data_IF_696971985224
#
_entry.id   IF_696971985224
#
_cell.length_a   1.000
_cell.length_b   1.000
_cell.length_c   1.000
_cell.angle_alpha   90.00
_cell.angle_beta   90.00
_cell.angle_gamma   90.00
#
_symmetry.space_group_name_H-M   'P 1'
#
loop_
_entity.id
_entity.type
_entity.pdbx_description
1 polymer ?
#
# COMPACT_ATOMS: atom_id res chain seq x y z
N UNK A 1 13.65 -11.86 71.22
CA UNK A 1 13.35 -12.65 69.47
C UNK A 1 12.09 -11.94 69.05
N UNK A 2 12.60 -11.24 68.20
CA UNK A 2 11.82 -9.81 67.32
C UNK A 2 11.78 -10.17 66.14
N UNK A 3 10.55 -10.63 65.68
CA UNK A 3 10.15 -11.13 63.89
C UNK A 3 9.61 -9.74 63.37
N UNK A 4 11.10 -9.35 62.61
CA UNK A 4 10.77 -8.61 61.98
C UNK A 4 10.14 -8.67 60.03
N UNK A 5 8.58 -8.16 59.96
CA UNK A 5 8.03 -8.46 58.55
C UNK A 5 8.31 -7.57 57.77
N UNK A 6 8.86 -8.41 56.67
CA UNK A 6 9.12 -7.86 55.64
C UNK A 6 8.34 -7.70 54.44
N UNK A 7 7.37 -6.07 54.48
CA UNK A 7 6.51 -5.87 53.52
C UNK A 7 7.00 -5.93 51.98
N UNK A 8 6.90 -6.46 50.87
CA UNK A 8 7.44 -6.77 49.87
C UNK A 8 6.42 -5.67 49.24
N UNK A 9 6.27 -4.45 48.78
CA UNK A 9 5.25 -3.46 47.59
C UNK A 9 5.96 -3.74 46.58
N UNK A 10 4.77 -4.69 45.69
CA UNK A 10 4.52 -5.40 44.37
C UNK A 10 4.28 -4.32 43.36
N UNK A 11 5.32 -3.38 43.18
CA UNK A 11 5.24 -2.26 42.22
C UNK A 11 4.59 -3.19 40.70
N UNK A 12 3.09 -2.57 40.22
CA UNK A 12 2.67 -3.51 39.25
C UNK A 12 2.62 -2.23 38.59
N UNK A 13 3.41 -2.75 37.36
CA UNK A 13 3.67 -1.68 35.98
C UNK A 13 2.55 -1.92 34.92
N UNK A 14 1.30 -0.94 35.47
CA UNK A 14 0.38 -1.30 34.45
C UNK A 14 0.56 -0.30 32.95
N UNK A 15 1.37 -1.01 31.92
CA UNK A 15 1.73 -0.59 30.61
C UNK A 15 0.45 0.15 30.17
N UNK A 16 -0.13 1.09 30.39
CA UNK A 16 -0.90 1.61 29.36
C UNK A 16 -0.68 1.64 28.06
N UNK A 17 -0.77 0.50 27.40
CA UNK A 17 -0.42 0.55 25.67
C UNK A 17 -1.47 1.63 24.67
N UNK A 18 -0.52 2.79 24.68
CA UNK A 18 -1.65 4.03 23.64
C UNK A 18 -1.51 3.52 22.74
N UNK A 19 -2.40 3.33 22.00
CA UNK A 19 -2.98 2.51 20.62
C UNK A 19 -3.04 3.74 19.79
N UNK A 20 -2.10 4.69 19.38
CA UNK A 20 -2.23 5.52 18.32
C UNK A 20 -3.29 4.87 16.96
N UNK A 21 -3.91 5.13 17.28
CA UNK A 21 -5.18 5.24 16.30
C UNK A 21 -4.91 5.92 14.99
N UNK A 22 -4.72 5.14 13.93
CA UNK A 22 -4.20 5.66 12.14
C UNK A 22 -5.07 6.78 12.34
N UNK A 23 -4.97 7.75 11.65
CA UNK A 23 -5.72 8.74 10.92
C UNK A 23 -6.08 7.56 9.48
N UNK A 24 -7.99 7.78 9.71
CA UNK A 24 -8.03 7.31 8.16
C UNK A 24 -7.86 7.52 6.74
N UNK A 25 -7.66 6.99 6.14
CA UNK A 25 -6.89 7.50 4.65
C UNK A 25 -8.04 7.51 3.58
N UNK A 26 -8.45 7.93 2.72
CA UNK A 26 -9.25 8.14 1.32
C UNK A 26 -9.20 7.88 0.72
N UNK A 27 -9.01 6.91 0.05
CA UNK A 27 -8.69 6.61 -1.33
C UNK A 27 -9.75 6.02 -2.40
N UNK A 28 -9.79 6.20 -3.56
CA UNK A 28 -10.89 6.70 -4.70
C UNK A 28 -9.39 5.26 -5.57
N UNK A 29 -10.50 4.28 -5.58
CA UNK A 29 -10.19 3.09 -6.53
C UNK A 29 -10.99 3.29 -8.05
N UNK A 30 -9.46 3.84 -9.29
CA UNK A 30 -10.18 3.43 -10.43
C UNK A 30 -10.38 2.46 -11.67
N UNK A 31 -11.52 2.20 -12.27
CA UNK A 31 -11.72 0.95 -12.34
C UNK A 31 -10.71 1.36 -14.09
N UNK A 32 -10.26 -0.17 -14.49
CA UNK A 32 -9.08 -0.43 -15.61
C UNK A 32 -10.07 -1.62 -16.14
N UNK A 33 -9.54 -1.71 -17.69
CA UNK A 33 -9.99 -2.90 -18.35
C UNK A 33 -9.20 -3.75 -18.38
N UNK A 34 -9.49 -5.56 -18.37
CA UNK A 34 -8.52 -6.29 -18.32
C UNK A 34 -6.90 -6.28 -19.02
N UNK A 35 -5.64 -5.85 -18.21
CA UNK A 35 -4.58 -6.04 -19.14
C UNK A 35 -4.41 -7.16 -19.59
N UNK A 36 -4.58 -8.44 -18.98
CA UNK A 36 -4.07 -9.51 -19.48
C UNK A 36 -5.27 -9.35 -21.64
N UNK A 37 -6.07 -8.88 -21.79
CA UNK A 37 -6.52 -8.47 -22.94
C UNK A 37 -6.19 -8.08 -23.53
N UNK A 38 -5.69 -6.59 -22.20
CA UNK A 38 -5.24 -5.25 -23.11
C UNK A 38 -3.69 -5.69 -23.74
N UNK A 39 -3.31 -6.61 -23.24
CA UNK A 39 -1.33 -6.92 -23.55
C UNK A 39 -1.35 -7.96 -24.82
N UNK A 40 -2.55 -8.93 -24.73
CA UNK A 40 -2.61 -9.33 -25.87
C UNK A 40 -3.17 -8.94 -27.46
N UNK A 41 -4.12 -7.73 -27.32
CA UNK A 41 -4.48 -6.65 -28.20
C UNK A 41 -2.83 -6.61 -28.64
N UNK A 42 -2.35 -5.80 -27.50
CA UNK A 42 -1.29 -4.60 -28.08
C UNK A 42 -0.07 -5.53 -28.48
N UNK A 43 -0.07 -6.68 -28.09
CA UNK A 43 1.08 -8.01 -29.04
C UNK A 43 2.13 -7.20 -27.81
N UNK A 44 2.40 -7.11 -26.61
CA UNK A 44 2.91 -6.62 -25.47
C UNK A 44 3.27 -7.68 -24.77
N UNK A 45 4.16 -7.93 -23.91
CA UNK A 45 4.21 -8.13 -22.45
C UNK A 45 3.10 -8.12 -21.20
N UNK A 46 2.94 -8.90 -19.99
CA UNK A 46 2.05 -8.32 -19.33
C UNK A 46 2.28 -7.14 -18.76
N UNK A 47 1.11 -6.65 -18.37
CA UNK A 47 1.56 -5.08 -17.51
C UNK A 47 1.52 -5.85 -15.64
N UNK A 48 2.27 -4.99 -15.10
CA UNK A 48 2.31 -5.19 -13.91
C UNK A 48 0.32 -4.68 -13.28
N UNK A 49 -0.01 -5.78 -12.48
CA UNK A 49 -1.26 -5.31 -11.75
C UNK A 49 -1.63 -4.56 -10.49
N UNK A 50 -0.71 -3.82 -10.88
CA UNK A 50 -0.46 -2.48 -9.38
C UNK A 50 -1.24 -1.07 -10.21
N UNK A 51 -1.70 -0.76 -10.77
CA UNK A 51 -2.56 0.55 -11.03
C UNK A 51 -3.05 1.30 -10.15
N UNK A 52 -3.91 0.98 -8.70
CA UNK A 52 -4.04 1.84 -7.95
C UNK A 52 -3.46 1.64 -6.94
N UNK A 53 -2.36 2.31 -6.59
CA UNK A 53 -1.17 2.31 -5.52
C UNK A 53 -1.85 3.02 -4.58
N UNK A 54 -2.09 2.40 -3.41
CA UNK A 54 -2.51 2.93 -2.28
C UNK A 54 -1.74 3.89 -1.10
N UNK A 55 -0.44 3.23 -1.46
CA UNK A 55 0.29 3.65 -0.68
C UNK A 55 0.94 3.78 0.65
N UNK A 56 0.47 2.64 1.27
CA UNK A 56 0.05 1.97 2.16
C UNK A 56 0.68 0.64 2.62
N UNK A 57 1.64 0.74 3.52
CA UNK A 57 2.67 -0.38 3.65
C UNK A 57 1.68 -1.12 5.20
N UNK A 58 2.48 -2.25 4.97
CA UNK A 58 2.11 -3.27 6.38
C UNK A 58 3.31 -3.80 7.06
N UNK A 59 3.33 -4.33 7.88
CA UNK A 59 3.84 -5.20 8.44
C UNK A 59 3.42 -6.83 8.52
N UNK A 60 4.13 -7.92 8.47
CA UNK A 60 3.71 -9.23 8.39
C UNK A 60 2.63 -9.15 10.24
N UNK A 61 1.80 -9.67 10.56
CA UNK A 61 0.80 -10.05 10.97
C UNK A 61 0.30 -8.70 11.30
N UNK A 62 0.21 -7.64 11.03
CA UNK A 62 -0.21 -6.96 11.13
C UNK A 62 -2.04 -6.59 10.35
N UNK A 63 -3.05 -5.75 10.90
CA UNK A 63 -3.95 -5.86 10.77
C UNK A 63 -4.75 -4.64 9.57
N UNK A 64 -4.93 -5.59 8.55
CA UNK A 64 -5.79 -4.43 7.01
C UNK A 64 -7.21 -4.18 7.52
N UNK A 65 -7.43 -3.16 7.94
CA UNK A 65 -8.82 -2.84 8.19
C UNK A 65 -9.41 -1.64 7.10
N UNK A 66 -10.09 -2.04 6.01
CA UNK A 66 -11.14 -0.98 5.26
C UNK A 66 -12.46 -1.18 5.04
N UNK A 67 -13.07 -0.28 4.42
CA UNK A 67 -14.07 0.02 4.59
C UNK A 67 -14.52 -0.11 3.25
N UNK A 68 -15.27 -0.35 2.68
CA UNK A 68 -15.98 -0.22 1.22
C UNK A 68 -17.49 0.19 0.88
N UNK A 69 -17.38 1.03 0.07
CA UNK A 69 -19.14 1.51 -0.08
C UNK A 69 -19.40 0.16 -0.90
N UNK A 70 -20.98 0.57 -1.40
CA UNK A 70 -22.16 -0.32 -1.90
C UNK A 70 -21.11 -0.90 -3.29
N UNK A 71 -20.58 -2.00 -3.52
CA UNK A 71 -19.95 -2.45 -4.66
C UNK A 71 -20.58 -2.06 -5.78
N UNK A 72 -21.77 -2.16 -5.45
CA UNK A 72 -22.97 -2.81 -6.93
C UNK A 72 -22.64 -3.75 -7.61
N UNK A 73 -22.30 -4.98 -7.37
CA UNK A 73 -21.90 -5.73 -8.01
C UNK A 73 -20.43 -6.02 -8.61
N UNK A 74 -19.57 -4.88 -8.24
CA UNK A 74 -18.00 -5.14 -8.86
C UNK A 74 -17.32 -5.89 -7.82
N UNK A 75 -16.45 -6.16 -8.38
CA UNK A 75 -15.62 -6.85 -7.94
C UNK A 75 -13.94 -6.30 -7.77
N UNK A 76 -14.03 -5.81 -6.28
CA UNK A 76 -12.50 -5.21 -6.11
C UNK A 76 -11.99 -6.24 -5.42
N UNK A 77 -10.57 -6.40 -5.14
CA UNK A 77 -9.36 -7.05 -3.95
C UNK A 77 -8.19 -5.78 -3.95
N UNK A 78 -7.57 -6.20 -2.85
CA UNK A 78 -6.25 -5.45 -2.21
C UNK A 78 -5.38 -6.46 -2.44
N UNK A 79 -4.65 -6.40 -3.55
CA UNK A 79 -3.25 -6.84 -3.11
C UNK A 79 -1.72 -6.37 -2.16
N UNK A 80 -1.62 -7.13 -1.28
CA UNK A 80 -0.62 -7.08 -0.81
C UNK A 80 0.57 -7.64 -1.22
N UNK A 81 1.52 -7.06 -1.55
CA UNK A 81 2.50 -7.42 -2.09
C UNK A 81 3.83 -6.82 -1.47
N UNK A 82 4.93 -7.77 -1.48
CA UNK A 82 6.24 -7.98 -1.13
C UNK A 82 6.98 -8.02 -2.17
N UNK A 83 7.92 -6.20 -2.45
CA UNK A 83 8.99 -6.46 -3.16
C UNK A 83 10.14 -6.87 -2.56
N UNK A 84 10.36 -7.21 -1.54
CA UNK A 84 11.82 -7.62 -1.42
C UNK A 84 12.69 -8.54 -2.70
N UNK A 85 13.65 -8.56 -2.44
CA UNK A 85 14.61 -9.36 -3.09
C UNK A 85 13.91 -11.10 -2.82
N UNK A 86 13.64 -11.91 -3.62
CA UNK A 86 13.32 -13.18 -3.39
C UNK A 86 14.75 -13.97 -2.56
N UNK A 87 14.14 -14.79 -1.66
CA UNK A 87 15.35 -15.48 -1.29
C UNK A 87 16.47 -16.44 -2.03
N UNK A 88 17.30 -17.06 -2.22
CA UNK A 88 18.07 -17.38 -3.46
C UNK A 88 17.34 -18.93 -3.73
N UNK A 89 16.55 -18.70 -5.09
CA UNK A 89 15.89 -19.77 -5.87
C UNK A 89 14.20 -20.05 -5.70
N UNK A 90 13.82 -18.82 -4.90
CA UNK A 90 12.37 -17.95 -4.94
C UNK A 90 12.50 -16.94 -6.54
N UNK A 91 11.48 -17.37 -7.28
CA UNK A 91 11.00 -16.84 -8.39
C UNK A 91 10.42 -15.26 -8.39
N UNK A 92 9.58 -15.24 -7.16
CA UNK A 92 8.56 -13.92 -7.79
C UNK A 92 8.49 -13.31 -6.43
N UNK A 93 8.13 -12.16 -6.03
CA UNK A 93 7.58 -11.29 -4.91
C UNK A 93 6.12 -11.85 -4.84
N UNK A 94 6.04 -11.77 -3.03
CA UNK A 94 4.94 -12.68 -2.17
C UNK A 94 3.77 -11.48 -2.76
N UNK A 95 2.90 -11.94 -3.16
CA UNK A 95 1.64 -11.34 -3.60
C UNK A 95 0.61 -12.10 -2.85
N UNK A 96 -0.42 -11.63 -2.12
CA UNK A 96 -1.61 -11.71 -1.29
C UNK A 96 -2.37 -11.04 -1.96
N UNK A 97 -3.98 -11.61 -2.15
CA UNK A 97 -5.09 -11.27 -2.87
C UNK A 97 -6.20 -11.53 -1.58
N UNK A 98 -6.54 -10.30 -1.66
CA UNK A 98 -8.32 -10.49 -0.41
C UNK A 98 -9.13 -9.65 -1.08
N UNK A 99 -10.02 -10.44 -1.45
CA UNK A 99 -11.65 -9.96 -2.07
C UNK A 99 -12.70 -9.26 -0.85
N UNK A 100 -12.78 -8.28 -1.12
CA UNK A 100 -13.64 -6.48 -0.63
C UNK A 100 -15.00 -7.00 -0.51
N UNK A 101 -15.53 -6.95 0.28
CA UNK A 101 -17.24 -7.00 0.18
C UNK A 101 -17.92 -6.00 0.67
N UNK A 102 -18.69 -5.32 0.12
CA UNK A 102 -19.52 -3.67 0.88
C UNK A 102 -19.45 -3.73 2.37
N UNK A 103 -19.05 -2.59 2.84
CA UNK A 103 -18.96 -2.64 4.17
C UNK A 103 -17.71 -2.79 4.97
N UNK A 104 -17.70 -3.28 5.99
CA UNK A 104 -16.00 -3.24 6.34
C UNK A 104 -15.31 -4.53 6.45
N UNK A 105 -14.56 -4.48 6.50
CA UNK A 105 -13.42 -5.31 5.62
C UNK A 105 -12.39 -5.71 6.79
N UNK A 106 -11.83 -6.84 6.93
CA UNK A 106 -10.52 -7.21 8.01
C UNK A 106 -10.09 -8.43 7.48
N UNK A 107 -8.76 -8.03 7.16
CA UNK A 107 -7.53 -8.90 6.96
C UNK A 107 -6.71 -8.81 7.94
N UNK A 108 -5.70 -10.01 7.68
CA UNK A 108 -4.45 -10.06 8.41
C UNK A 108 -3.30 -10.05 6.92
N UNK A 109 -2.32 -9.15 7.32
CA UNK A 109 -0.96 -9.43 6.54
C UNK A 109 -0.04 -10.48 7.05
N UNK A 110 -0.46 -12.05 5.66
CA UNK A 110 0.58 -12.83 5.63
C UNK A 110 2.33 -12.61 5.70
N UNK A 111 2.43 -11.26 5.15
CA UNK A 111 3.77 -11.07 5.43
C UNK A 111 3.67 -9.52 5.17
N UNK A 112 4.77 -8.62 5.49
CA UNK A 112 4.94 -7.69 5.00
C UNK A 112 4.92 -6.72 3.44
N UNK A 113 4.59 -5.85 3.18
CA UNK A 113 4.17 -4.90 1.95
C UNK A 113 3.39 -4.12 1.81
N UNK A 114 3.44 -3.78 0.39
CA UNK A 114 2.71 -2.63 -0.11
C UNK A 114 1.22 -3.12 -0.52
N UNK A 115 0.36 -1.89 -0.57
CA UNK A 115 -1.31 -2.44 -0.76
C UNK A 115 -1.62 -1.84 -1.72
N UNK A 116 -2.25 -2.39 -3.32
CA UNK A 116 -2.89 -1.87 -4.19
C UNK A 116 -4.26 -2.20 -4.26
N UNK A 117 -5.31 -1.78 -5.24
CA UNK A 117 -6.64 -2.06 -4.90
C UNK A 117 -6.25 -2.55 -6.84
N UNK A 118 -6.77 -3.67 -6.74
CA UNK A 118 -7.28 -4.43 -8.53
C UNK A 118 -8.68 -4.15 -8.13
N UNK A 119 -8.98 -3.61 -9.39
CA UNK A 119 -10.32 -3.23 -9.58
C UNK A 119 -10.53 -2.95 -11.28
N UNK A 120 -10.68 -4.41 -12.38
CA UNK A 120 -10.80 -4.66 -13.41
C UNK A 120 -12.46 -4.85 -13.75
N UNK A 121 -12.52 -4.03 -14.73
CA UNK A 121 -13.95 -4.31 -15.55
C UNK A 121 -13.93 -4.78 -17.14
N UNK A 122 -15.13 -4.81 -17.31
CA UNK A 122 -15.25 -4.96 -19.24
C UNK A 122 -15.02 -3.88 -19.85
N UNK A 123 -15.93 -3.01 -19.34
CA UNK A 123 -16.09 -1.21 -19.68
C UNK A 123 -15.40 -0.67 -18.92
N UNK A 124 -13.96 0.00 -18.70
CA UNK A 124 -13.84 0.66 -17.15
C UNK A 124 -14.41 2.42 -17.76
N UNK A 125 -14.63 2.36 -18.68
CA UNK A 125 -15.06 3.89 -18.91
C UNK A 125 -16.90 4.15 -18.15
N UNK A 126 -17.26 2.96 -17.94
CA UNK A 126 -19.14 3.19 -17.62
C UNK A 126 -18.94 2.81 -16.15
N UNK A 127 -18.13 2.07 -15.80
CA UNK A 127 -17.80 1.56 -14.50
C UNK A 127 -17.34 2.77 -13.22
N UNK A 128 -18.01 3.17 -12.29
CA UNK A 128 -17.81 3.90 -11.35
C UNK A 128 -16.63 3.73 -10.26
N UNK A 129 -16.13 5.40 -9.99
CA UNK A 129 -15.11 5.33 -9.13
C UNK A 129 -15.19 4.50 -7.80
N UNK A 130 -14.75 3.69 -7.02
CA UNK A 130 -14.82 3.40 -5.96
C UNK A 130 -13.96 3.69 -4.30
N UNK A 131 -14.73 4.45 -3.64
CA UNK A 131 -13.88 5.27 -2.77
C UNK A 131 -14.41 4.37 -1.40
N UNK A 132 -12.98 4.08 -0.81
CA UNK A 132 -12.18 3.28 0.13
C UNK A 132 -12.05 3.79 1.14
N UNK A 133 -12.15 3.23 2.13
CA UNK A 133 -11.82 3.87 3.35
C UNK A 133 -11.00 2.95 4.20
N UNK A 134 -9.59 3.26 4.46
CA UNK A 134 -8.46 2.67 5.47
C UNK A 134 -8.40 2.84 6.52
N UNK A 135 -8.30 2.20 7.54
CA UNK A 135 -8.73 2.57 8.90
C UNK A 135 -7.19 2.10 9.71
N UNK A 136 -6.04 1.61 8.71
CA UNK A 136 -5.19 1.10 9.44
C UNK A 136 -4.02 1.24 8.20
N UNK A 137 -2.23 0.95 8.72
CA UNK A 137 -1.59 0.88 7.88
C UNK A 137 -0.86 2.33 7.77
N UNK A 138 0.50 2.46 7.16
CA UNK A 138 1.79 3.04 7.43
C UNK A 138 1.70 4.19 5.79
N UNK A 139 1.65 5.11 5.80
CA UNK A 139 1.98 5.82 5.06
C UNK A 139 3.30 6.08 4.34
N UNK A 140 3.48 4.90 3.46
CA UNK A 140 5.02 4.98 2.24
C UNK A 140 5.25 6.34 1.60
N UNK A 141 3.95 6.45 1.06
CA UNK A 141 3.71 7.59 -0.30
C UNK A 141 3.28 6.96 -1.35
N UNK A 142 2.55 7.96 -2.18
CA UNK A 142 2.68 7.90 -3.51
C UNK A 142 3.23 9.12 -4.45
N UNK A 143 4.23 9.17 -4.89
CA UNK A 143 4.83 10.24 -5.60
C UNK A 143 3.86 10.61 -7.25
N UNK A 144 3.42 11.77 -6.95
CA UNK A 144 2.40 11.99 -8.05
C UNK A 144 2.73 13.54 -8.87
N UNK A 145 3.36 13.21 -10.32
CA UNK A 145 4.06 14.24 -10.72
C UNK A 145 3.53 15.82 -10.95
N UNK A 146 2.30 15.46 -10.94
CA UNK A 146 0.84 16.56 -11.37
C UNK A 146 0.57 17.16 -10.05
N UNK A 147 0.94 16.77 -8.96
CA UNK A 147 0.17 17.32 -7.53
C UNK A 147 1.71 17.34 -6.69
N UNK A 148 2.94 16.63 -6.83
CA UNK A 148 3.45 17.21 -6.11
C UNK A 148 5.18 17.73 -6.50
N UNK A 149 5.81 18.60 -5.79
CA UNK A 149 7.13 19.02 -6.38
C UNK A 149 7.79 18.50 -6.09
N UNK A 150 9.14 18.80 -6.31
CA UNK A 150 10.89 17.86 -5.87
C UNK A 150 10.85 17.96 -4.59
N UNK A 151 10.52 19.04 -3.84
CA UNK A 151 10.88 18.87 -2.02
C UNK A 151 9.90 18.03 -1.46
N UNK A 152 8.60 17.79 -2.18
CA UNK A 152 7.71 17.02 -1.44
C UNK A 152 8.37 15.71 -2.09
N UNK A 153 8.59 14.96 -3.45
CA UNK A 153 9.37 14.34 -3.53
C UNK A 153 10.52 13.82 -2.61
N UNK A 154 11.10 14.75 -2.37
CA UNK A 154 12.25 14.31 -0.71
C UNK A 154 12.05 14.12 0.04
N UNK A 155 10.96 14.39 0.79
CA UNK A 155 10.08 14.03 2.12
C UNK A 155 9.75 12.82 1.45
N UNK A 156 9.33 12.64 0.64
CA UNK A 156 8.62 11.24 0.10
C UNK A 156 9.33 10.39 0.40
N UNK A 157 10.60 9.91 -0.23
CA UNK A 157 11.91 9.08 -0.68
C UNK A 157 12.50 9.25 1.18
N UNK A 158 12.71 10.24 2.07
CA UNK A 158 13.54 10.23 3.04
C UNK A 158 12.15 9.73 4.44
N UNK A 159 11.20 9.53 3.86
CA UNK A 159 9.86 8.99 4.79
C UNK A 159 9.76 7.82 4.52
N UNK A 160 10.08 7.02 3.29
CA UNK A 160 9.58 5.79 2.77
C UNK A 160 10.42 4.61 3.77
N UNK A 161 9.20 3.85 3.39
CA UNK A 161 9.58 2.19 4.58
C UNK A 161 9.62 1.36 3.62
N UNK A 162 8.81 1.22 2.91
CA UNK A 162 9.16 -0.02 1.82
C UNK A 162 10.12 -0.13 1.02
N UNK A 163 10.70 -1.20 0.58
CA UNK A 163 11.87 -1.00 -0.35
C UNK A 163 12.01 -0.33 -1.74
N UNK A 164 10.36 -0.48 -2.20
CA UNK A 164 9.84 0.95 -3.16
C UNK A 164 8.96 1.90 -2.86
N UNK A 165 8.92 2.82 -3.99
CA UNK A 165 8.21 4.04 -4.22
C UNK A 165 7.48 4.00 -5.49
N UNK A 166 5.87 4.06 -5.35
CA UNK A 166 5.27 4.08 -6.26
C UNK A 166 5.21 5.81 -7.23
N UNK A 167 5.46 5.58 -8.05
CA UNK A 167 5.47 7.26 -8.88
C UNK A 167 4.22 7.24 -10.10
N UNK A 168 3.68 7.99 -9.94
CA UNK A 168 2.37 7.95 -10.89
C UNK A 168 2.72 9.67 -12.37
N UNK A 169 2.45 9.35 -13.15
CA UNK A 169 2.52 10.21 -14.70
C UNK A 169 1.13 10.23 -14.93
N UNK A 170 0.84 10.95 -15.94
CA UNK A 170 -0.42 10.95 -16.95
C UNK A 170 -0.74 9.90 -17.26
N UNK A 171 0.07 8.87 -17.78
CA UNK A 171 -0.34 7.68 -18.82
C UNK A 171 0.67 6.42 -17.96
N UNK A 172 1.89 6.93 -16.70
CA UNK A 172 2.25 6.13 -16.30
C UNK A 172 2.21 5.99 -15.11
N UNK A 173 2.37 4.61 -14.56
CA UNK A 173 2.32 4.32 -13.18
C UNK A 173 3.80 3.65 -13.04
N UNK A 174 4.99 3.84 -12.26
CA UNK A 174 6.06 3.45 -12.36
C UNK A 174 6.28 2.73 -10.66
N UNK A 175 7.27 1.32 -10.43
CA UNK A 175 7.77 0.94 -9.32
C UNK A 175 8.99 1.20 -8.88
N UNK A 176 10.04 2.19 -8.26
CA UNK A 176 11.05 1.87 -7.99
C UNK A 176 11.57 1.84 -6.66
N UNK A 177 13.12 1.47 -6.99
CA UNK A 177 13.98 1.06 -5.67
C UNK A 177 13.92 2.12 -4.83
N UNK A 178 14.21 2.39 -3.73
CA UNK A 178 13.72 3.45 -2.71
C UNK A 178 15.49 3.66 -2.47
N UNK A 179 15.94 2.76 -2.25
CA UNK A 179 17.58 3.43 -2.38
C UNK A 179 17.88 3.74 -3.42
N UNK A 180 17.88 3.22 -4.50
CA UNK A 180 18.23 3.80 -5.74
C UNK A 180 18.08 5.41 -6.26
N UNK A 181 16.86 5.53 -5.78
CA UNK A 181 15.95 7.01 -5.77
C UNK A 181 17.12 7.93 -4.90
N UNK A 182 17.05 7.26 -3.92
CA UNK A 182 17.77 8.62 -2.75
C UNK A 182 19.15 8.77 -3.39
N UNK A 183 19.60 8.18 -3.73
CA UNK A 183 21.09 7.92 -4.08
C UNK A 183 21.07 8.86 -5.95
N UNK A 184 20.22 8.69 -7.03
CA UNK A 184 20.54 9.10 -7.82
C UNK A 184 19.29 10.02 -8.61
N UNK A 185 18.27 9.73 -7.83
CA UNK A 185 17.15 10.61 -7.98
C UNK A 185 16.22 12.02 -6.75
N UNK A 186 16.95 12.08 -6.09
CA UNK A 186 16.13 12.61 -4.75
C UNK A 186 15.87 13.45 -5.27
N UNK A 187 16.31 14.37 -6.32
CA UNK A 187 15.63 16.22 -6.33
C UNK A 187 14.96 16.11 -7.88
N UNK A 188 14.51 15.33 -8.69
CA UNK A 188 14.23 15.11 -9.66
C UNK A 188 12.89 14.32 -9.94
N UNK A 189 12.34 14.05 -9.32
CA UNK A 189 11.39 12.84 -9.27
C UNK A 189 10.32 13.72 -9.93
N UNK A 190 9.75 14.87 -10.44
CA UNK A 190 8.92 15.81 -11.37
C UNK A 190 9.40 15.20 -12.68
N UNK A 191 10.86 15.30 -12.82
CA UNK A 191 11.17 15.66 -14.55
C UNK A 191 11.42 14.07 -14.44
N UNK A 192 11.71 12.64 -13.68
CA UNK A 192 11.67 11.48 -14.06
C UNK A 192 10.33 10.42 -14.49
N UNK A 193 9.13 11.22 -14.44
CA UNK A 193 7.96 10.65 -14.59
C UNK A 193 6.94 12.38 -15.25
N UNK A 194 7.21 13.15 -15.18
CA UNK A 194 6.54 14.19 -16.05
C UNK A 194 6.90 13.92 -17.60
N UNK A 195 6.57 12.70 -18.59
CA UNK A 195 6.72 12.55 -19.94
C UNK A 195 5.57 13.10 -20.88
#
# INVERSE_FOLDING_TARGET
MTIKSIFILGLLNVCFGITVQATPVNFVAIPYSDINSLAKQLKTSRYSPFENPTGLYFEEGETIQVTAPDLQGYQLNLLLVDFSKPAEGEKKEKTTVFTLKTGNNKFYAPHKGLVYVSYYVKDCRKAPEQKLTFHTGINNGVFNAYQHTNDEWKRMLDSAIAEVIDMQGKYVHLTFDVKTLREKGSDCGVEMIRM
#
